data_IF_166716327128
#
_entry.id   IF_166716327128
#
_cell.length_a   1.000
_cell.length_b   1.000
_cell.length_c   1.000
_cell.angle_alpha   90.00
_cell.angle_beta   90.00
_cell.angle_gamma   90.00
#
_symmetry.space_group_name_H-M   'P 1'
#
loop_
_entity.id
_entity.type
_entity.pdbx_description
1 polymer ?
#
# COMPACT_ATOMS: atom_id res chain seq x y z
N UNK A 1 21.97 3.77 -21.67
CA UNK A 1 20.69 3.24 -21.74
C UNK A 1 20.19 3.19 -20.51
N UNK A 2 19.17 4.07 -20.39
CA UNK A 2 18.55 4.81 -19.13
C UNK A 2 17.39 4.15 -19.30
N UNK A 3 17.09 3.06 -17.68
CA UNK A 3 15.08 2.26 -17.42
C UNK A 3 14.90 3.10 -16.48
N UNK A 4 13.51 3.33 -16.22
CA UNK A 4 13.08 3.30 -14.70
C UNK A 4 13.12 2.71 -14.15
N UNK A 5 13.83 2.69 -12.77
CA UNK A 5 13.98 1.82 -11.80
C UNK A 5 12.23 1.81 -10.91
N UNK A 6 12.13 0.41 -10.71
CA UNK A 6 10.81 -0.12 -9.96
C UNK A 6 11.47 -0.75 -8.73
N UNK A 7 10.44 -0.60 -7.63
CA UNK A 7 10.72 -1.30 -6.28
C UNK A 7 9.30 -2.20 -6.36
N UNK A 8 9.08 -3.49 -5.84
CA UNK A 8 8.07 -3.71 -5.12
C UNK A 8 7.43 -4.13 -3.41
N UNK A 9 6.91 -3.58 -3.14
CA UNK A 9 6.90 -3.85 -1.27
C UNK A 9 5.82 -4.69 -1.66
N UNK A 10 6.39 -5.98 -0.74
CA UNK A 10 5.14 -7.00 -0.11
C UNK A 10 4.62 -6.62 1.09
N UNK A 11 3.40 -6.17 0.62
CA UNK A 11 2.74 -5.58 2.05
C UNK A 11 1.64 -6.78 2.55
N UNK A 12 1.29 -6.97 4.04
CA UNK A 12 0.52 -7.72 5.00
C UNK A 12 -0.12 -7.06 5.54
N UNK A 13 -1.85 -7.22 5.50
CA UNK A 13 -2.53 -7.10 6.28
C UNK A 13 -2.76 -7.41 7.33
N UNK A 14 -2.28 -7.19 8.31
CA UNK A 14 -2.55 -7.21 9.92
C UNK A 14 -3.96 -6.66 10.42
N UNK A 15 -4.50 -7.35 11.23
CA UNK A 15 -5.64 -6.74 12.11
C UNK A 15 -6.18 -8.11 13.43
N UNK A 16 -6.71 -7.28 14.49
CA UNK A 16 -6.80 -7.97 15.92
C UNK A 16 -7.98 -9.07 15.15
N UNK A 17 -7.86 -10.01 14.68
CA UNK A 17 -9.09 -11.15 14.57
C UNK A 17 -9.48 -11.60 13.15
N UNK A 18 -9.83 -12.93 13.13
CA UNK A 18 -10.61 -13.72 11.99
C UNK A 18 -12.30 -12.66 12.14
N UNK A 19 -12.06 -11.46 12.21
CA UNK A 19 -13.18 -11.12 11.90
C UNK A 19 -13.31 -10.42 10.22
N UNK A 20 -14.26 -10.61 9.42
CA UNK A 20 -14.37 -10.50 8.22
C UNK A 20 -13.99 -8.66 7.41
N UNK A 21 -12.52 -8.86 7.35
CA UNK A 21 -11.55 -7.85 7.01
C UNK A 21 -12.67 -7.30 5.60
N UNK A 22 -13.30 -5.89 5.36
CA UNK A 22 -14.13 -6.18 4.36
C UNK A 22 -13.14 -5.89 2.86
N UNK A 23 -12.28 -5.77 3.50
CA UNK A 23 -11.10 -5.66 2.29
C UNK A 23 -11.27 -7.04 1.22
N UNK A 24 -11.51 -7.33 0.30
CA UNK A 24 -11.75 -8.02 -0.30
C UNK A 24 -11.14 -8.26 -1.55
N UNK A 25 -10.68 -6.99 -2.13
CA UNK A 25 -10.44 -6.81 -3.69
C UNK A 25 -9.41 -5.67 -4.01
N UNK A 26 -8.80 -6.06 -4.77
CA UNK A 26 -7.37 -5.21 -4.77
C UNK A 26 -7.51 -4.13 -5.46
N UNK A 27 -8.84 -3.33 -5.40
CA UNK A 27 -9.14 -2.00 -5.40
C UNK A 27 -9.06 -1.65 -4.62
N UNK A 28 -10.09 -2.25 -3.48
CA UNK A 28 -9.97 -2.01 -2.13
C UNK A 28 -8.85 -1.73 -1.12
N UNK A 29 -7.93 -2.05 -1.25
CA UNK A 29 -6.26 -1.95 -1.17
C UNK A 29 -5.39 -0.43 -1.95
N UNK A 30 -6.34 -0.27 -2.64
CA UNK A 30 -5.62 0.72 -3.68
C UNK A 30 -6.26 1.79 -2.96
N UNK A 31 -7.51 1.86 -3.13
CA UNK A 31 -8.00 2.96 -2.46
C UNK A 31 -7.85 3.65 -1.10
N UNK A 32 -7.06 2.71 -0.04
CA UNK A 32 -7.08 2.50 1.40
C UNK A 32 -5.79 3.36 1.46
N UNK A 33 -4.88 2.75 0.46
CA UNK A 33 -3.44 3.63 0.33
C UNK A 33 -3.34 5.10 -0.34
N UNK A 34 -4.00 5.53 -0.92
CA UNK A 34 -4.55 6.36 -1.70
C UNK A 34 -4.87 7.63 -1.23
N UNK A 35 -5.91 7.27 -0.27
CA UNK A 35 -6.25 8.04 0.86
C UNK A 35 -5.60 8.12 2.02
N UNK A 36 -4.63 6.94 2.42
CA UNK A 36 -3.39 7.49 3.14
C UNK A 36 -2.74 9.01 2.54
N UNK A 37 -2.37 8.05 1.80
CA UNK A 37 -1.02 9.47 0.30
C UNK A 37 -1.75 10.17 0.57
N UNK A 38 -3.01 10.74 0.39
CA UNK A 38 -3.63 12.01 0.51
C UNK A 38 -3.85 12.81 1.25
N UNK A 39 -4.16 11.80 2.87
CA UNK A 39 -4.31 12.19 4.20
C UNK A 39 -2.79 12.68 4.69
N UNK A 40 -1.88 12.03 4.27
CA UNK A 40 -0.49 12.87 5.03
C UNK A 40 0.67 13.35 3.81
N UNK A 41 0.13 13.13 2.70
CA UNK A 41 1.46 14.26 2.00
C UNK A 41 0.35 15.28 0.93
N UNK A 42 -1.07 14.98 1.13
CA UNK A 42 -1.59 16.05 0.14
C UNK A 42 -1.56 15.66 -1.15
N UNK A 43 -2.23 16.99 -1.66
CA UNK A 43 -1.99 16.80 -3.62
C UNK A 43 -0.31 16.11 -3.96
N UNK A 44 0.64 16.67 -3.37
CA UNK A 44 2.00 16.55 -4.21
C UNK A 44 2.40 15.02 -3.70
N UNK A 45 1.89 14.44 -2.70
CA UNK A 45 1.86 13.22 -3.01
C UNK A 45 1.02 12.09 -3.82
N UNK A 46 0.20 12.54 -3.72
CA UNK A 46 -1.11 11.88 -5.04
C UNK A 46 -0.30 12.19 -6.05
N UNK A 47 -0.38 12.95 -6.45
CA UNK A 47 0.66 13.56 -7.82
C UNK A 47 1.60 12.78 -8.00
N UNK A 48 2.76 12.76 -7.37
CA UNK A 48 4.01 12.09 -7.58
C UNK A 48 3.65 10.39 -7.80
N UNK A 49 2.86 9.85 -6.85
CA UNK A 49 2.03 8.59 -6.74
C UNK A 49 1.53 8.16 -8.37
N UNK A 50 0.59 8.64 -8.29
CA UNK A 50 -0.64 8.76 -9.80
C UNK A 50 -0.07 7.61 -10.60
N UNK A 51 0.96 7.96 -11.45
CA UNK A 51 1.40 7.12 -13.01
C UNK A 51 1.95 5.69 -12.61
N UNK A 52 2.81 5.68 -11.20
CA UNK A 52 4.07 4.68 -10.69
C UNK A 52 3.38 3.71 -9.92
N UNK A 53 2.78 4.44 -8.89
CA UNK A 53 2.10 3.48 -8.03
C UNK A 53 0.91 2.59 -8.47
N UNK A 54 1.39 1.12 -8.26
CA UNK A 54 -0.07 0.23 -8.57
C UNK A 54 0.15 -1.27 -7.53
N UNK A 55 -1.10 -1.81 -7.25
CA UNK A 55 -1.24 -2.69 -6.48
C UNK A 55 -1.54 -3.88 -7.70
N UNK A 56 -0.51 -4.70 -7.73
CA UNK A 56 -0.51 -5.95 -8.29
C UNK A 56 -1.27 -7.08 -8.55
N UNK A 57 -1.43 -7.53 -7.03
CA UNK A 57 -1.55 -8.92 -5.95
C UNK A 57 -2.14 -8.21 -5.32
N UNK A 58 -3.37 -9.22 -4.75
CA UNK A 58 -3.76 -8.99 -3.52
C UNK A 58 -4.57 -10.19 -3.13
N UNK A 59 -4.56 -10.86 -1.75
CA UNK A 59 -5.27 -12.38 -1.47
C UNK A 59 -5.84 -12.02 -0.68
N UNK A 60 -7.40 -12.04 -0.16
CA UNK A 60 -7.83 -11.73 1.07
C UNK A 60 -7.58 -13.30 1.62
N UNK A 61 -7.48 -14.40 1.25
CA UNK A 61 -6.90 -15.45 1.79
C UNK A 61 -5.82 -15.35 2.96
N UNK A 62 -4.88 -14.75 2.40
CA UNK A 62 -3.32 -14.74 2.81
C UNK A 62 -3.17 -13.67 3.30
N UNK A 63 -3.70 -12.65 3.28
CA UNK A 63 -3.74 -11.16 3.30
C UNK A 63 -2.55 -10.76 3.05
N UNK A 64 -2.13 -10.96 1.66
CA UNK A 64 -0.78 -10.14 1.27
C UNK A 64 -0.93 -9.64 -0.07
N UNK A 65 -0.67 -8.74 0.07
CA UNK A 65 -0.27 -7.74 -1.08
C UNK A 65 1.20 -7.18 -1.87
N UNK A 66 0.71 -7.11 -2.93
CA UNK A 66 2.38 -7.26 -4.05
C UNK A 66 2.15 -5.43 -4.68
N UNK A 67 2.55 -4.27 -4.32
CA UNK A 67 2.26 -2.95 -4.44
C UNK A 67 3.93 -2.75 -5.68
N UNK A 68 3.44 -2.19 -6.30
CA UNK A 68 4.55 -1.79 -7.27
C UNK A 68 4.69 0.37 -7.33
N UNK A 69 5.75 0.00 -7.10
CA UNK A 69 6.31 2.17 -6.83
C UNK A 69 7.49 2.16 -7.60
N UNK A 70 7.85 3.54 -7.86
CA UNK A 70 8.92 4.31 -8.03
C UNK A 70 10.38 3.71 -7.14
N UNK A 71 11.43 3.70 -7.78
CA UNK A 71 12.59 3.55 -6.69
C UNK A 71 12.16 4.96 -6.01
N UNK A 72 12.28 5.76 -5.77
CA UNK A 72 12.89 7.25 -5.39
C UNK A 72 11.28 7.31 -4.27
N UNK A 73 10.08 6.74 -4.82
CA UNK A 73 8.68 7.01 -4.19
C UNK A 73 8.40 5.61 -2.84
N UNK A 74 9.57 4.17 -3.23
CA UNK A 74 9.49 3.51 -2.20
C UNK A 74 9.41 3.90 -0.74
N UNK A 75 9.83 5.14 -0.28
CA UNK A 75 10.06 5.44 1.38
C UNK A 75 8.35 5.95 1.69
N UNK A 76 8.20 7.06 0.79
CA UNK A 76 7.02 7.90 0.62
C UNK A 76 5.48 6.87 0.76
N UNK A 77 5.67 5.77 -0.18
CA UNK A 77 4.80 4.74 -0.02
C UNK A 77 4.79 3.64 1.40
N UNK A 78 5.89 3.31 1.52
CA UNK A 78 6.06 2.62 3.01
C UNK A 78 5.52 3.29 4.53
N UNK A 79 6.19 4.75 4.11
CA UNK A 79 5.48 5.26 5.67
C UNK A 79 4.32 5.79 5.27
N UNK A 80 3.50 6.15 4.32
CA UNK A 80 1.92 5.72 4.45
C UNK A 80 1.49 4.63 4.56
N UNK A 81 2.00 3.37 4.72
CA UNK A 81 1.40 2.26 5.27
C UNK A 81 1.31 2.17 6.77
N UNK A 82 1.91 2.83 7.31
CA UNK A 82 2.15 3.06 9.45
C UNK A 82 0.50 3.69 9.87
N UNK A 83 0.51 4.50 8.74
CA UNK A 83 -0.49 5.48 9.19
C UNK A 83 -1.76 5.18 8.85
N UNK A 84 -1.96 3.91 8.25
CA UNK A 84 -3.12 3.49 7.82
C UNK A 84 -4.00 2.32 9.32
N UNK A 85 -4.31 3.63 10.52
CA UNK A 85 -5.09 3.15 11.17
C UNK A 85 -6.58 3.52 11.34
N UNK A 86 -7.10 2.09 11.05
CA UNK A 86 -8.32 2.33 10.43
C UNK A 86 -9.23 3.42 11.29
N UNK A 87 -10.12 4.09 10.94
CA UNK A 87 -11.69 4.32 11.51
C UNK A 87 -12.44 3.08 12.08
N UNK A 88 -13.14 3.68 13.40
CA UNK A 88 -13.05 2.71 14.58
C UNK A 88 -14.11 1.50 14.38
N UNK A 89 -14.13 1.11 13.17
CA UNK A 89 -14.69 -0.57 12.69
C UNK A 89 -13.49 -1.44 12.11
N UNK A 90 -12.64 -0.93 11.66
CA UNK A 90 -11.50 -1.85 11.40
C UNK A 90 -10.08 -1.08 11.48
N UNK A 91 -9.93 -2.03 13.31
CA UNK A 91 -8.45 -2.31 13.35
C UNK A 91 -7.49 -2.86 12.32
N UNK A 92 -7.03 -2.36 11.04
CA UNK A 92 -6.21 -2.75 10.23
C UNK A 92 -5.09 -1.94 10.38
N UNK A 93 -4.01 -2.58 10.30
CA UNK A 93 -2.71 -2.08 9.89
C UNK A 93 -2.03 -2.51 9.00
N UNK A 94 -1.10 -2.69 8.00
CA UNK A 94 -0.53 -2.67 6.73
C UNK A 94 1.11 -2.49 7.13
N UNK A 95 1.68 -3.76 7.04
CA UNK A 95 3.14 -4.11 7.46
C UNK A 95 3.48 -4.25 6.25
N UNK A 96 4.78 -3.39 5.94
CA UNK A 96 5.74 -3.91 4.84
C UNK A 96 6.25 -5.54 5.39
N UNK A 97 6.55 -6.62 4.57
CA UNK A 97 7.04 -7.55 4.94
C UNK A 97 8.61 -7.46 4.32
N UNK A 98 9.01 -6.78 3.38
CA UNK A 98 10.02 -7.37 1.83
C UNK A 98 10.01 -5.70 1.40
N UNK A 99 11.30 -4.63 1.15
CA UNK A 99 11.00 -4.13 -0.23
C UNK A 99 12.05 -5.31 -1.48
N UNK A 100 11.46 -5.17 -2.58
CA UNK A 100 12.10 -5.98 -3.49
C UNK A 100 11.89 -5.12 -5.18
N UNK A 101 13.27 -5.22 -5.82
CA UNK A 101 14.09 -4.89 -7.41
C UNK A 101 15.11 -3.97 -7.13
N UNK A 102 16.07 -4.40 -8.08
CA UNK A 102 17.43 -3.48 -8.56
C UNK A 102 17.03 -1.92 -8.69
#
# INVERSE_FOLDING_TARGET
MVRLKTRYLIVELDGPGKQKLSVKTKEDVTLIIRESVAKYYGDYGVGRTQYTYQVLYYSSHTRIGVVRCARELSRLVESSFFFVNGSAALEMRLRVVRECGT
#
